data_IF_252222799456
#
_entry.id   IF_252222799456
#
_cell.length_a   1.000
_cell.length_b   1.000
_cell.length_c   1.000
_cell.angle_alpha   90.00
_cell.angle_beta   90.00
_cell.angle_gamma   90.00
#
_symmetry.space_group_name_H-M   'P 1'
#
loop_
_entity.id
_entity.type
_entity.pdbx_description
1 polymer ?
#
# COMPACT_ATOMS: atom_id res chain seq x y z
N UNK A 1 -51.50 21.91 -4.07
CA UNK A 1 -50.08 22.62 -3.48
C UNK A 1 -49.26 21.54 -3.46
N UNK A 2 -47.98 21.76 -4.34
CA UNK A 2 -46.98 20.63 -4.57
C UNK A 2 -46.14 20.78 -3.26
N UNK A 3 -46.12 19.95 -2.36
CA UNK A 3 -45.01 19.87 -1.55
C UNK A 3 -43.70 19.82 -2.30
N UNK A 4 -42.57 20.96 -1.33
CA UNK A 4 -41.31 20.95 -2.06
C UNK A 4 -40.54 19.51 -1.17
N UNK A 5 -39.92 19.18 -2.75
CA UNK A 5 -39.16 17.66 -2.32
C UNK A 5 -37.99 18.29 -2.86
N UNK A 6 -36.41 18.06 -2.04
CA UNK A 6 -35.30 18.28 -2.47
C UNK A 6 -34.75 16.89 -2.11
N UNK A 7 -33.75 16.30 -2.97
CA UNK A 7 -32.46 15.23 -2.61
C UNK A 7 -32.05 15.84 -1.50
N UNK A 8 -31.47 14.86 -0.42
CA UNK A 8 -30.16 15.39 0.23
C UNK A 8 -29.18 15.48 -0.39
N UNK A 9 -28.36 16.28 0.60
CA UNK A 9 -26.66 16.23 -0.16
C UNK A 9 -26.09 15.41 0.15
N UNK A 10 -25.32 14.88 -1.15
CA UNK A 10 -24.17 14.04 -0.88
C UNK A 10 -22.97 14.57 -0.27
N UNK A 11 -22.29 13.77 0.78
CA UNK A 11 -21.46 13.22 2.18
C UNK A 11 -19.87 13.15 1.27
N UNK A 12 -18.58 13.32 1.25
CA UNK A 12 -17.66 13.27 0.94
C UNK A 12 -16.81 13.12 1.93
N UNK A 13 -16.06 11.89 2.08
CA UNK A 13 -15.09 11.78 3.48
C UNK A 13 -14.13 10.46 2.70
N UNK A 14 -12.81 10.56 3.66
CA UNK A 14 -11.50 10.02 3.13
C UNK A 14 -11.51 9.05 4.05
N UNK A 15 -11.24 7.90 3.72
CA UNK A 15 -11.51 6.40 4.42
C UNK A 15 -9.94 6.03 4.19
N UNK A 16 -9.06 6.17 5.36
CA UNK A 16 -7.41 5.49 5.35
C UNK A 16 -7.78 4.52 5.93
N UNK A 17 -7.01 3.37 4.75
CA UNK A 17 -7.03 1.76 5.31
C UNK A 17 -5.51 1.27 4.94
N UNK A 18 -5.40 0.36 5.48
CA UNK A 18 -3.85 0.03 5.52
C UNK A 18 -3.60 -1.15 4.24
N UNK A 19 -2.57 -1.31 3.16
CA UNK A 19 -2.26 -2.47 2.64
C UNK A 19 -3.06 -3.74 2.44
N UNK A 20 -2.56 -4.31 3.48
CA UNK A 20 -3.58 -5.61 4.15
C UNK A 20 -4.67 -5.81 3.95
N UNK A 21 -5.83 -4.44 4.18
CA UNK A 21 -7.16 -4.41 3.80
C UNK A 21 -7.78 -4.22 2.32
N UNK A 22 -6.73 -3.51 1.64
CA UNK A 22 -6.58 -3.80 0.42
C UNK A 22 -6.21 -5.28 -0.70
N UNK A 23 -5.54 -5.68 0.11
CA UNK A 23 -5.15 -7.43 -0.11
C UNK A 23 -5.87 -8.43 0.00
N UNK A 24 -6.97 -8.55 1.00
CA UNK A 24 -7.59 -8.98 1.42
C UNK A 24 -9.51 -9.09 1.03
N UNK A 25 -9.69 -7.59 1.41
CA UNK A 25 -10.99 -7.13 1.59
C UNK A 25 -11.38 -7.27 2.34
N UNK A 26 -12.55 -6.23 3.30
CA UNK A 26 -12.86 -5.89 4.72
C UNK A 26 -13.82 -5.42 4.51
N UNK A 27 -14.62 -5.78 5.81
CA UNK A 27 -15.98 -5.10 5.82
C UNK A 27 -15.54 -4.14 7.41
N UNK A 28 -15.83 -2.90 6.93
CA UNK A 28 -15.02 -2.12 7.79
C UNK A 28 -16.44 -0.79 8.48
N UNK A 29 -17.11 -1.35 9.81
CA UNK A 29 -17.34 -0.07 10.14
C UNK A 29 -17.05 1.32 10.37
N UNK A 30 -17.51 2.06 10.18
CA UNK A 30 -16.92 3.66 9.89
C UNK A 30 -18.43 4.30 10.68
N UNK A 31 -17.85 5.87 11.82
CA UNK A 31 -18.48 6.10 11.86
C UNK A 31 -18.36 7.91 11.35
N UNK A 32 -19.75 8.09 10.66
CA UNK A 32 -19.36 9.46 9.92
C UNK A 32 -20.69 10.19 10.75
N UNK A 33 -20.38 11.81 10.79
CA UNK A 33 -21.31 13.24 11.51
C UNK A 33 -21.98 13.35 10.05
N UNK A 34 -22.84 13.04 10.17
CA UNK A 34 -23.81 13.19 8.61
C UNK A 34 -24.82 14.84 9.60
N UNK A 35 -24.52 16.06 8.96
CA UNK A 35 -25.23 17.16 9.16
C UNK A 35 -27.01 17.04 8.67
N UNK A 36 -27.48 16.90 10.20
CA UNK A 36 -29.28 17.22 9.53
C UNK A 36 -29.89 18.69 9.75
N UNK A 37 -30.97 18.67 9.91
CA UNK A 37 -31.89 19.88 10.26
C UNK A 37 -32.67 19.55 10.90
N UNK A 38 -32.75 20.10 12.18
CA UNK A 38 -34.19 19.40 13.70
C UNK A 38 -35.69 20.41 13.21
N UNK A 39 -36.34 20.22 13.10
CA UNK A 39 -37.38 20.76 13.70
C UNK A 39 -37.62 22.10 13.79
N UNK A 40 -37.00 23.02 14.27
CA UNK A 40 -36.29 24.40 14.41
C UNK A 40 -35.27 25.46 12.79
N UNK A 41 -35.17 23.91 12.24
CA UNK A 41 -34.41 24.55 11.14
C UNK A 41 -32.89 24.55 11.23
N UNK A 42 -32.10 24.08 12.66
CA UNK A 42 -30.92 24.23 13.22
C UNK A 42 -30.38 23.22 12.52
N UNK A 43 -28.79 23.32 12.27
CA UNK A 43 -27.90 22.34 11.83
C UNK A 43 -28.06 21.44 12.51
N UNK A 44 -27.96 20.42 13.10
CA UNK A 44 -27.41 19.30 14.11
C UNK A 44 -26.23 17.91 13.51
N UNK A 45 -25.77 17.63 14.36
CA UNK A 45 -24.63 16.68 13.57
C UNK A 45 -25.12 15.13 14.39
N UNK A 46 -25.42 14.52 13.75
CA UNK A 46 -25.75 13.15 13.69
C UNK A 46 -24.79 12.00 13.58
N UNK A 47 -24.13 11.37 14.15
CA UNK A 47 -23.21 10.21 14.06
C UNK A 47 -23.64 8.97 13.74
N UNK A 48 -23.55 8.57 12.24
CA UNK A 48 -24.31 7.59 12.13
C UNK A 48 -22.63 6.13 12.02
N UNK A 49 -23.22 5.10 12.41
CA UNK A 49 -22.28 4.13 11.99
C UNK A 49 -22.66 3.19 10.87
N UNK A 50 -22.02 3.07 9.71
CA UNK A 50 -21.99 2.86 8.69
C UNK A 50 -21.00 1.10 8.14
N UNK A 51 -21.61 0.68 8.04
CA UNK A 51 -20.58 -0.68 7.62
C UNK A 51 -20.15 -0.99 6.39
N UNK A 52 -19.40 -0.27 5.80
CA UNK A 52 -18.67 -0.30 3.93
C UNK A 52 -18.01 -1.38 3.69
N UNK A 53 -18.36 -2.53 2.74
CA UNK A 53 -17.77 -3.37 2.42
C UNK A 53 -16.46 -2.83 1.18
N UNK A 54 -15.26 -2.84 1.71
CA UNK A 54 -13.97 -2.63 0.81
C UNK A 54 -13.31 -4.11 0.56
N UNK A 55 -13.89 -3.38 -1.43
CA UNK A 55 -13.62 -4.70 -2.56
C UNK A 55 -11.61 -4.79 -2.11
N UNK A 56 -11.36 -6.41 -2.47
CA UNK A 56 -10.57 -6.70 -2.67
C UNK A 56 -9.49 -6.11 -3.88
N UNK A 57 -8.67 -5.36 -3.81
CA UNK A 57 -7.71 -4.82 -5.01
C UNK A 57 -8.26 -3.64 -4.92
N UNK A 58 -8.84 -2.89 -4.09
CA UNK A 58 -9.15 -1.41 -4.18
C UNK A 58 -7.35 -0.57 -4.31
N UNK A 59 -7.42 0.27 -4.98
CA UNK A 59 -6.56 1.26 -5.00
C UNK A 59 -6.91 2.45 -4.10
N UNK A 60 -5.65 3.56 -3.76
CA UNK A 60 -5.77 4.68 -3.08
C UNK A 60 -6.05 5.94 -4.74
N UNK A 61 -6.90 6.79 -4.05
CA UNK A 61 -7.78 7.47 -5.17
C UNK A 61 -9.10 6.71 -5.44
N UNK A 62 -9.76 5.47 -5.58
CA UNK A 62 -10.87 4.97 -5.95
C UNK A 62 -12.03 5.22 -4.60
N UNK A 63 -13.06 5.68 -5.03
CA UNK A 63 -14.51 6.38 -4.42
C UNK A 63 -15.34 5.37 -4.45
N UNK A 64 -16.01 4.58 -3.18
CA UNK A 64 -16.70 3.67 -2.69
C UNK A 64 -18.10 4.80 -2.77
N UNK A 65 -19.03 4.71 -3.34
CA UNK A 65 -20.42 5.40 -3.36
C UNK A 65 -21.31 4.15 -2.26
N UNK A 66 -21.89 4.66 -1.65
CA UNK A 66 -23.12 4.06 -0.62
C UNK A 66 -24.19 5.03 -0.52
N UNK A 67 -25.06 4.24 -2.17
CA UNK A 67 -26.31 5.09 -2.33
C UNK A 67 -27.27 5.18 -0.63
N UNK A 68 -27.97 6.26 -0.72
CA UNK A 68 -28.67 6.97 0.37
C UNK A 68 -28.21 6.96 1.55
N UNK A 69 -27.04 7.42 1.67
CA UNK A 69 -26.21 7.60 3.23
C UNK A 69 -25.33 8.21 3.38
N UNK A 70 -25.57 9.52 2.67
CA UNK A 70 -25.49 10.72 2.88
C UNK A 70 -26.57 11.57 3.47
N UNK A 71 -26.47 13.17 3.26
CA UNK A 71 -27.19 14.08 4.04
C UNK A 71 -28.96 14.02 3.91
N UNK A 72 -30.02 14.04 4.87
CA UNK A 72 -31.51 13.74 4.88
C UNK A 72 -32.07 14.15 3.75
N UNK A 73 -33.00 13.89 2.86
CA UNK A 73 -33.83 14.54 2.26
C UNK A 73 -34.79 15.32 3.17
N UNK A 74 -35.75 16.23 2.41
CA UNK A 74 -37.01 17.27 2.93
C UNK A 74 -37.86 17.08 1.48
N UNK A 75 -38.87 16.84 2.08
CA UNK A 75 -40.49 16.46 1.53
C UNK A 75 -40.37 15.02 1.03
N UNK A 76 -40.02 14.23 1.51
CA UNK A 76 -40.27 12.75 1.76
C UNK A 76 -39.17 12.35 0.53
N UNK A 77 -38.29 12.84 -0.16
CA UNK A 77 -36.96 13.09 -0.74
C UNK A 77 -36.59 12.28 -0.44
N UNK A 78 -35.76 11.49 -1.29
CA UNK A 78 -34.41 10.43 -0.82
C UNK A 78 -33.42 11.32 -0.25
N UNK A 79 -32.18 10.40 0.49
CA UNK A 79 -31.49 10.63 1.23
C UNK A 79 -29.71 11.61 0.16
N UNK A 80 -29.25 11.84 0.09
CA UNK A 80 -27.91 11.76 -0.47
C UNK A 80 -26.90 10.37 -0.12
N UNK A 81 -26.09 10.72 -1.26
CA UNK A 81 -24.90 9.06 -1.00
C UNK A 81 -23.46 9.51 -0.41
N UNK A 82 -23.26 8.85 0.27
CA UNK A 82 -21.86 8.86 1.18
C UNK A 82 -20.87 8.47 0.43
N UNK A 83 -20.03 9.14 -0.36
CA UNK A 83 -18.82 9.06 -1.26
C UNK A 83 -17.30 8.75 -0.61
N UNK A 84 -17.00 7.43 -0.75
CA UNK A 84 -15.68 7.48 0.54
C UNK A 84 -14.72 7.32 -0.51
N UNK A 85 -13.60 8.20 -0.33
CA UNK A 85 -12.16 7.99 -0.78
C UNK A 85 -11.62 7.18 -0.50
N UNK A 86 -10.73 6.32 -0.83
CA UNK A 86 -9.92 4.89 -0.38
C UNK A 86 -8.48 5.89 -0.36
N UNK A 87 -8.01 6.12 0.38
CA UNK A 87 -6.26 6.54 0.70
C UNK A 87 -5.58 5.06 1.40
N UNK A 88 -4.79 4.50 0.80
CA UNK A 88 -3.66 3.75 1.15
C UNK A 88 -2.97 4.30 2.14
N UNK A 89 -2.89 3.57 3.63
CA UNK A 89 -1.46 4.59 4.45
C UNK A 89 -0.22 3.79 3.54
N UNK A 90 0.56 5.05 3.46
CA UNK A 90 2.14 4.59 3.34
C UNK A 90 2.32 3.60 4.59
N UNK A 91 3.14 2.14 3.37
CA UNK A 91 4.04 1.03 4.15
C UNK A 91 5.09 0.72 4.69
N UNK A 92 5.44 0.71 5.58
CA UNK A 92 7.15 0.65 6.15
C UNK A 92 7.76 0.05 5.01
N UNK A 93 7.56 -1.09 4.63
CA UNK A 93 8.37 -2.24 3.61
C UNK A 93 8.32 -2.23 2.15
N UNK A 94 6.61 -1.25 1.65
CA UNK A 94 5.57 -1.71 0.75
C UNK A 94 5.71 -0.30 -0.09
N UNK A 95 6.16 -0.66 -1.27
CA UNK A 95 5.92 0.22 -1.81
C UNK A 95 4.67 0.30 -3.53
N UNK A 96 3.43 0.93 -3.28
CA UNK A 96 2.52 0.86 -4.40
C UNK A 96 2.79 1.41 -5.41
N UNK A 97 2.81 1.19 -6.88
CA UNK A 97 2.94 1.65 -7.69
C UNK A 97 1.47 0.81 -8.62
N UNK A 98 0.81 1.64 -8.94
CA UNK A 98 -0.81 0.89 -9.73
C UNK A 98 -1.15 -0.40 -8.70
N UNK A 99 -1.01 -1.43 -9.44
CA UNK A 99 -1.63 -2.68 -8.98
C UNK A 99 -0.08 -3.40 -8.45
N UNK A 100 1.41 -2.58 -8.90
CA UNK A 100 2.75 -3.44 -8.76
C UNK A 100 3.01 -3.02 -7.03
N UNK A 101 3.59 -4.07 -6.52
CA UNK A 101 4.18 -4.17 -5.27
C UNK A 101 5.62 -3.91 -5.25
N UNK A 102 6.39 -3.59 -4.36
CA UNK A 102 7.69 -3.01 -4.30
C UNK A 102 8.25 -3.47 -3.06
N UNK A 103 9.00 -3.86 -3.06
CA UNK A 103 10.06 -4.10 -1.81
C UNK A 103 11.47 -4.19 -1.81
N UNK A 104 12.28 -2.78 -1.82
CA UNK A 104 13.38 -2.80 -1.24
C UNK A 104 14.08 -4.40 -0.23
N UNK A 105 14.61 -5.07 -0.67
CA UNK A 105 15.12 -6.10 0.12
C UNK A 105 16.76 -6.11 0.10
N UNK A 106 17.26 -5.76 1.48
CA UNK A 106 18.38 -5.84 1.92
C UNK A 106 18.82 -7.13 1.98
N UNK A 107 20.25 -7.25 0.91
CA UNK A 107 21.33 -8.41 0.86
C UNK A 107 23.04 -7.91 0.82
N UNK A 108 23.22 -9.23 1.53
CA UNK A 108 24.85 -8.73 2.07
C UNK A 108 25.43 -8.68 0.90
N UNK A 109 27.03 -8.49 0.86
CA UNK A 109 27.85 -8.34 -0.58
C UNK A 109 28.12 -10.01 -1.06
N UNK A 110 28.17 -10.51 0.27
CA UNK A 110 28.61 -12.08 -0.48
C UNK A 110 27.53 -12.98 -0.51
N UNK A 111 26.16 -12.34 -0.36
CA UNK A 111 24.59 -13.14 -0.59
C UNK A 111 24.58 -12.84 -2.31
N UNK A 112 24.83 -11.16 -2.65
CA UNK A 112 24.73 -10.68 -3.80
C UNK A 112 25.92 -11.66 -4.84
N UNK A 113 27.18 -12.22 -4.37
CA UNK A 113 28.32 -12.11 -5.12
C UNK A 113 28.29 -13.64 -5.55
N UNK A 114 28.16 -14.44 -4.59
CA UNK A 114 27.85 -15.95 -4.69
C UNK A 114 26.91 -16.38 -4.64
N UNK A 115 25.50 -15.55 -4.74
CA UNK A 115 23.81 -16.04 -4.71
C UNK A 115 24.05 -16.76 -3.51
N UNK A 116 22.33 -17.02 -3.31
CA UNK A 116 22.07 -17.34 -2.38
C UNK A 116 20.55 -17.86 -2.26
N UNK A 117 20.19 -18.55 -1.33
CA UNK A 117 18.68 -18.66 -1.18
C UNK A 117 18.11 -17.51 0.19
N UNK A 118 17.14 -16.67 -0.13
CA UNK A 118 17.09 -15.94 0.83
C UNK A 118 15.12 -16.14 1.03
N UNK A 119 14.71 -15.91 2.44
CA UNK A 119 13.36 -15.88 2.55
C UNK A 119 12.39 -14.57 2.56
N UNK A 120 11.51 -14.28 1.82
CA UNK A 120 11.25 -12.86 1.29
C UNK A 120 9.64 -12.61 2.19
N UNK A 121 9.56 -11.79 3.04
CA UNK A 121 8.27 -11.73 3.51
C UNK A 121 7.19 -10.91 2.35
N UNK A 122 6.35 -11.45 2.27
CA UNK A 122 4.82 -11.23 1.01
C UNK A 122 3.83 -10.19 1.62
N UNK A 123 3.48 -9.64 0.70
CA UNK A 123 2.35 -8.61 0.90
C UNK A 123 1.17 -9.36 1.77
N UNK A 124 0.86 -10.26 1.15
CA UNK A 124 -0.25 -11.67 2.04
C UNK A 124 0.22 -11.72 3.23
N UNK A 125 1.31 -11.66 3.71
CA UNK A 125 1.50 -11.72 5.23
C UNK A 125 2.33 -13.58 5.41
N UNK A 126 2.44 -14.29 4.01
CA UNK A 126 3.20 -15.09 4.10
C UNK A 126 4.93 -14.87 3.82
N UNK A 127 5.81 -15.97 4.05
CA UNK A 127 6.97 -15.82 3.45
C UNK A 127 7.64 -17.15 2.20
N UNK A 128 8.28 -16.29 1.15
CA UNK A 128 8.51 -17.21 0.21
C UNK A 128 9.83 -17.12 -0.36
N UNK A 129 10.68 -18.21 -0.30
CA UNK A 129 11.83 -18.85 -0.57
C UNK A 129 12.23 -18.50 -2.47
N UNK A 130 13.46 -17.60 -2.30
CA UNK A 130 13.07 -17.32 -3.54
C UNK A 130 15.03 -17.41 -3.98
N UNK A 131 15.54 -17.78 -5.18
CA UNK A 131 16.89 -17.47 -5.37
C UNK A 131 17.23 -16.27 -5.80
N UNK A 132 18.43 -15.93 -4.65
CA UNK A 132 19.81 -14.63 -5.32
C UNK A 132 20.52 -15.17 -6.61
N UNK A 133 20.56 -15.10 -7.90
CA UNK A 133 21.07 -15.45 -8.77
C UNK A 133 22.88 -14.82 -7.78
N UNK A 134 24.19 -15.54 -8.42
CA UNK A 134 25.33 -14.94 -8.14
C UNK A 134 25.52 -14.03 -9.25
N UNK A 135 26.57 -13.36 -8.96
CA UNK A 135 27.08 -12.16 -8.86
C UNK A 135 25.60 -10.70 -9.45
N UNK A 136 24.88 -11.06 -8.67
CA UNK A 136 23.87 -9.92 -8.68
C UNK A 136 23.90 -8.61 -8.15
N UNK A 137 23.58 -7.32 -8.73
CA UNK A 137 24.00 -6.72 -8.91
C UNK A 137 22.66 -5.32 -8.25
N UNK A 138 23.36 -4.47 -7.41
CA UNK A 138 22.28 -3.01 -6.91
C UNK A 138 21.38 -2.85 -7.97
N UNK A 139 19.94 -2.90 -7.05
CA UNK A 139 18.97 -2.50 -7.98
C UNK A 139 18.73 -3.75 -9.09
N UNK A 140 18.75 -4.88 -9.04
CA UNK A 140 18.61 -6.00 -9.62
C UNK A 140 16.86 -6.44 -8.98
N UNK A 141 16.00 -6.27 -9.95
CA UNK A 141 14.50 -6.67 -9.29
C UNK A 141 14.17 -8.15 -9.77
N UNK A 142 13.64 -8.77 -8.87
CA UNK A 142 13.28 -10.19 -8.75
C UNK A 142 11.75 -9.99 -9.16
N UNK A 143 10.95 -10.75 -9.72
CA UNK A 143 9.82 -10.76 -9.92
C UNK A 143 8.59 -11.94 -9.29
N UNK A 144 8.18 -11.74 -8.72
CA UNK A 144 7.09 -12.66 -8.35
C UNK A 144 5.54 -12.44 -9.19
N UNK A 145 5.15 -12.91 -9.77
CA UNK A 145 4.40 -13.26 -10.73
C UNK A 145 2.82 -13.32 -10.24
N UNK A 146 1.84 -12.18 -9.94
CA UNK A 146 0.44 -12.11 -9.74
C UNK A 146 0.56 -12.12 -8.32
N UNK A 147 1.40 -11.38 -7.61
CA UNK A 147 1.66 -11.50 -6.56
C UNK A 147 1.61 -9.85 -5.75
N UNK A 148 0.93 -8.85 -6.64
CA UNK A 148 0.67 -7.97 -6.11
C UNK A 148 -0.79 -7.38 -5.79
N UNK A 149 -1.28 -6.11 -6.05
CA UNK A 149 -2.83 -5.96 -5.47
C UNK A 149 -3.66 -6.99 -6.71
N UNK A 150 -4.93 -8.16 -6.07
CA UNK A 150 -5.66 -8.47 -6.73
C UNK A 150 -6.15 -7.79 -7.62
N UNK A 151 -6.58 -8.16 -8.69
CA UNK A 151 -7.63 -7.08 -9.72
C UNK A 151 -7.71 -8.74 -10.59
N UNK A 152 -8.39 -8.85 -11.89
CA UNK A 152 -8.78 -9.19 -12.74
C UNK A 152 -7.61 -10.05 -13.49
N UNK A 153 -6.83 -8.46 -13.71
CA UNK A 153 -5.50 -8.96 -14.12
C UNK A 153 -4.28 -8.39 -13.05
N UNK A 154 -4.30 -9.32 -11.86
CA UNK A 154 -3.65 -9.10 -10.63
C UNK A 154 -2.16 -8.54 -10.95
N UNK A 155 -1.47 -7.65 -10.14
CA UNK A 155 -0.03 -6.81 -10.22
C UNK A 155 0.59 -8.14 -9.65
N UNK A 156 1.88 -7.32 -9.85
CA UNK A 156 3.01 -8.28 -9.45
C UNK A 156 3.43 -7.50 -8.69
N UNK A 157 4.52 -8.68 -7.46
CA UNK A 157 5.49 -8.12 -6.49
C UNK A 157 6.82 -8.18 -7.17
N UNK A 158 7.55 -7.16 -7.05
CA UNK A 158 8.99 -7.10 -7.28
C UNK A 158 9.50 -6.62 -6.10
N UNK A 159 10.62 -7.51 -5.94
CA UNK A 159 11.62 -7.52 -4.90
C UNK A 159 13.05 -6.72 -5.57
N UNK A 160 13.73 -5.42 -5.28
CA UNK A 160 14.49 -4.50 -5.33
C UNK A 160 15.56 -5.02 -4.64
N UNK A 161 17.08 -5.84 -5.27
CA UNK A 161 17.96 -6.09 -4.11
C UNK A 161 18.58 -4.75 -3.82
N UNK A 162 18.79 -4.12 -2.39
CA UNK A 162 19.73 -3.87 -1.98
C UNK A 162 20.92 -4.09 -1.85
N UNK A 163 22.22 -3.85 -1.92
CA UNK A 163 23.28 -4.36 -0.74
C UNK A 163 23.50 -3.19 0.33
N UNK A 164 23.39 -3.84 1.46
CA UNK A 164 23.82 -3.53 2.79
C UNK A 164 25.30 -3.80 2.92
N UNK A 165 26.27 -2.87 3.55
CA UNK A 165 27.20 -3.39 3.92
C UNK A 165 27.60 -3.71 5.25
N UNK A 166 28.11 -4.58 6.19
CA UNK A 166 28.37 -5.12 7.17
C UNK A 166 29.26 -3.62 7.48
N UNK A 167 28.94 -3.53 8.82
CA UNK A 167 29.89 -2.61 9.64
C UNK A 167 31.53 -2.78 9.94
N UNK A 168 32.53 -2.11 9.49
CA UNK A 168 33.99 -2.19 9.20
C UNK A 168 34.17 -1.60 11.07
N UNK A 169 33.36 -1.89 11.87
CA UNK A 169 34.34 -1.56 13.06
C UNK A 169 34.69 -3.09 13.90
N UNK A 170 34.00 -3.66 13.75
CA UNK A 170 34.87 -4.88 13.87
C UNK A 170 36.21 -5.45 13.34
N UNK A 171 37.32 -5.64 14.09
CA UNK A 171 38.68 -5.85 13.48
C UNK A 171 38.58 -7.45 12.56
N UNK A 172 38.22 -8.41 12.47
CA UNK A 172 38.08 -8.97 11.70
C UNK A 172 37.09 -8.47 10.51
N UNK A 173 36.00 -7.94 10.71
CA UNK A 173 35.52 -7.31 9.47
C UNK A 173 36.31 -6.16 8.62
N UNK A 174 36.83 -5.89 9.00
CA UNK A 174 37.62 -4.70 8.96
C UNK A 174 39.23 -5.22 7.80
N UNK A 175 39.57 -6.49 8.51
CA UNK A 175 40.88 -6.89 8.09
C UNK A 175 40.08 -7.79 6.30
N UNK A 176 39.17 -8.18 6.75
CA UNK A 176 38.28 -8.47 5.17
C UNK A 176 37.88 -7.76 4.21
N UNK A 177 37.71 -6.52 4.44
CA UNK A 177 37.72 -5.36 3.55
C UNK A 177 39.05 -5.17 2.83
N UNK A 178 40.32 -4.75 4.02
CA UNK A 178 41.39 -4.50 3.40
C UNK A 178 42.06 -5.79 2.43
N UNK A 179 41.91 -7.48 2.77
CA UNK A 179 41.87 -7.76 2.19
C UNK A 179 41.64 -7.90 0.28
N UNK A 180 40.06 -7.40 0.73
CA UNK A 180 39.01 -7.35 -0.82
C UNK A 180 39.99 -6.36 -1.96
N UNK A 181 40.40 -5.00 -0.62
CA UNK A 181 40.54 -3.93 -1.65
C UNK A 181 42.13 -4.57 -2.28
N UNK A 182 42.83 -5.07 -1.54
CA UNK A 182 44.24 -5.14 -1.92
C UNK A 182 44.30 -6.73 -2.98
N UNK A 183 43.30 -6.99 -3.15
CA UNK A 183 43.56 -8.75 -4.25
C UNK A 183 42.24 -8.47 -5.03
N UNK A 184 41.29 -7.78 -5.17
CA UNK A 184 40.25 -7.32 -6.25
C UNK A 184 40.65 -6.08 -7.29
N UNK A 185 40.74 -6.43 -7.91
CA UNK A 185 40.92 -5.45 -8.91
C UNK A 185 39.35 -4.67 -9.82
N UNK A 186 38.91 -4.29 -8.76
CA UNK A 186 37.45 -3.43 -8.69
C UNK A 186 37.47 -2.17 -8.68
N UNK A 187 36.92 -1.75 -10.21
CA UNK A 187 37.04 0.13 -9.92
C UNK A 187 35.24 0.24 -10.35
N UNK A 188 34.39 0.79 -9.35
CA UNK A 188 32.98 1.02 -8.76
C UNK A 188 32.33 2.27 -10.30
N UNK A 189 33.61 3.03 -10.32
CA UNK A 189 34.05 4.22 -10.88
C UNK A 189 34.42 4.28 -12.58
N UNK A 190 34.68 3.25 -13.44
CA UNK A 190 35.41 2.87 -14.41
C UNK A 190 34.66 3.13 -15.74
N UNK A 191 33.20 4.01 -15.29
CA UNK A 191 32.55 4.42 -16.27
C UNK A 191 32.11 5.77 -16.15
N UNK A 192 33.12 6.33 -15.23
CA UNK A 192 32.53 8.25 -14.95
C UNK A 192 33.50 9.09 -15.42
N UNK A 193 34.76 8.75 -16.33
CA UNK A 193 35.40 9.09 -16.40
C UNK A 193 36.27 8.82 -17.55
#
# INVERSE_FOLDING_TARGET
GGGFAQKGKDIRSTLRIDLEDSLQGINRSININIPHKDAYGRVQHETKNISVKIPQGIQSGQTIRLAGKGGAGIGQAPAGDLLLDIEIKPHRYYELEGKDITLNLPIAPWEAALGTKITVPTPEGKQVEMKVPANSQQGRKLRLKGRGLPSKVAGDFYIVLTIALPSSDDPDAKALYEAMQQRINFNPRDGLF
#
